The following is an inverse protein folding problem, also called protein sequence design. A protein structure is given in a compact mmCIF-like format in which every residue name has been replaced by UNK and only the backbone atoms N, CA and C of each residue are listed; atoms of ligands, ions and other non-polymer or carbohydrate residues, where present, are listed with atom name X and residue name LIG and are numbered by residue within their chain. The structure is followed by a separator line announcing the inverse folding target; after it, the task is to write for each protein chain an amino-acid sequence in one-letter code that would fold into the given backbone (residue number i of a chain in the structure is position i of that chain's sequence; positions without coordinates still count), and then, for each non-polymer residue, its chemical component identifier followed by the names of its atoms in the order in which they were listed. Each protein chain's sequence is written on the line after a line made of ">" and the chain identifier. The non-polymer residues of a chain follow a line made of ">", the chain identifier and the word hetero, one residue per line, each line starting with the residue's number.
data_IF_100769584475
#
_entry.id   IF_100769584475
#
_cell.length_a   1.000
_cell.length_b   1.000
_cell.length_c   1.000
_cell.angle_alpha   90.00
_cell.angle_beta   90.00
_cell.angle_gamma   90.00
#
_symmetry.space_group_name_H-M   'P 1'
#
loop_
_entity.id
_entity.type
_entity.pdbx_description
1 polymer ?
2 non-polymer ?
3 non-polymer ?
4 water ?
#
# COMPACT_ATOMS: atom_id res chain seq x y z
N UNK A 2 -19.77 10.82 3.95
CA UNK A 2 -19.59 10.73 2.46
C UNK A 2 -18.13 10.61 2.05
N UNK A 3 -17.78 9.55 1.31
CA UNK A 3 -16.41 9.30 0.87
C UNK A 3 -16.15 9.89 -0.53
N UNK A 4 -15.79 11.17 -0.55
CA UNK A 4 -15.50 11.89 -1.80
C UNK A 4 -14.15 12.63 -1.81
N UNK A 5 -13.26 12.31 -0.87
CA UNK A 5 -11.91 12.87 -0.84
C UNK A 5 -10.87 11.85 -0.40
N UNK A 6 -9.60 12.23 -0.53
CA UNK A 6 -8.50 11.38 -0.11
C UNK A 6 -8.54 11.26 1.41
N UNK A 7 -8.80 12.38 2.09
CA UNK A 7 -9.02 12.38 3.51
C UNK A 7 -10.09 11.38 3.89
N UNK A 8 -11.28 11.50 3.31
CA UNK A 8 -12.36 10.60 3.69
C UNK A 8 -12.04 9.15 3.37
N UNK A 9 -11.33 8.92 2.28
CA UNK A 9 -10.96 7.55 1.94
C UNK A 9 -9.91 6.97 2.92
N UNK A 10 -9.06 7.83 3.45
CA UNK A 10 -8.15 7.48 4.52
C UNK A 10 -8.93 7.04 5.75
N UNK A 11 -9.99 7.79 6.12
CA UNK A 11 -10.82 7.39 7.24
C UNK A 11 -11.49 6.04 7.03
N UNK A 12 -12.03 5.82 5.84
CA UNK A 12 -12.60 4.52 5.47
C UNK A 12 -11.62 3.39 5.61
N UNK A 13 -10.38 3.64 5.24
CA UNK A 13 -9.36 2.60 5.30
C UNK A 13 -8.70 2.44 6.68
N UNK A 14 -8.63 3.53 7.44
CA UNK A 14 -7.78 3.56 8.65
C UNK A 14 -8.39 4.11 9.93
N UNK A 15 -9.68 4.46 9.93
CA UNK A 15 -10.26 5.05 11.11
C UNK A 15 -11.43 4.24 11.54
N UNK A 16 -11.44 3.88 12.82
CA UNK A 16 -12.60 3.30 13.47
C UNK A 16 -12.73 3.85 14.89
N UNK A 17 -13.60 4.84 15.07
CA UNK A 17 -13.68 5.60 16.31
C UNK A 17 -13.75 4.75 17.56
N UNK A 18 -14.74 3.86 17.61
CA UNK A 18 -15.01 3.10 18.82
C UNK A 18 -15.16 1.65 18.44
N UNK A 19 -14.04 0.92 18.43
CA UNK A 19 -14.09 -0.43 17.95
C UNK A 19 -14.89 -1.35 18.88
N UNK A 20 -15.82 -2.11 18.29
CA UNK A 20 -16.75 -2.93 19.05
C UNK A 20 -16.01 -3.98 19.87
N UNK A 21 -14.97 -4.59 19.29
CA UNK A 21 -14.00 -5.41 20.01
C UNK A 21 -12.70 -5.23 19.28
N UNK A 22 -11.62 -5.86 19.71
CA UNK A 22 -10.32 -5.66 19.05
C UNK A 22 -9.59 -6.97 18.83
N UNK A 23 -10.38 -7.99 18.52
CA UNK A 23 -9.90 -9.34 18.36
C UNK A 23 -9.95 -9.74 16.86
N UNK A 24 -9.66 -11.00 16.60
CA UNK A 24 -9.62 -11.51 15.24
C UNK A 24 -10.97 -11.37 14.53
N UNK A 25 -12.06 -11.55 15.27
CA UNK A 25 -13.40 -11.45 14.70
C UNK A 25 -13.66 -10.03 14.24
N UNK A 26 -13.24 -9.07 15.06
CA UNK A 26 -13.38 -7.68 14.71
C UNK A 26 -12.67 -7.39 13.40
N UNK A 27 -11.45 -7.86 13.26
CA UNK A 27 -10.65 -7.63 12.04
C UNK A 27 -11.34 -8.17 10.78
N UNK A 28 -11.77 -9.41 10.86
CA UNK A 28 -12.45 -10.04 9.73
C UNK A 28 -13.65 -9.25 9.33
N UNK A 29 -14.38 -8.74 10.30
CA UNK A 29 -15.60 -8.04 10.02
C UNK A 29 -15.30 -6.66 9.46
N UNK A 30 -14.37 -5.92 10.08
CA UNK A 30 -14.16 -4.52 9.65
C UNK A 30 -13.43 -4.46 8.32
N UNK A 31 -12.53 -5.41 8.07
CA UNK A 31 -11.81 -5.46 6.80
C UNK A 31 -12.80 -5.69 5.66
N UNK A 32 -13.74 -6.58 5.87
CA UNK A 32 -14.81 -6.79 4.90
C UNK A 32 -15.67 -5.52 4.72
N UNK A 33 -16.08 -4.93 5.84
CA UNK A 33 -17.01 -3.79 5.81
C UNK A 33 -16.38 -2.62 5.09
N UNK A 34 -15.07 -2.44 5.22
CA UNK A 34 -14.38 -1.33 4.57
C UNK A 34 -13.89 -1.63 3.17
N UNK A 35 -14.20 -2.83 2.68
CA UNK A 35 -13.93 -3.20 1.29
C UNK A 35 -12.47 -3.44 1.06
N UNK A 36 -11.82 -4.18 1.95
CA UNK A 36 -10.38 -4.44 1.84
C UNK A 36 -10.12 -5.91 1.77
N UNK A 37 -11.14 -6.70 1.42
CA UNK A 37 -11.02 -8.14 1.29
C UNK A 37 -11.19 -8.60 -0.16
N UNK A 38 -10.91 -7.74 -1.14
CA UNK A 38 -11.08 -8.13 -2.54
C UNK A 38 -10.06 -7.48 -3.46
N UNK A 39 -8.83 -8.03 -3.55
CA UNK A 39 -8.32 -9.18 -2.78
C UNK A 39 -8.02 -8.86 -1.30
N UNK A 40 -7.79 -9.89 -0.48
CA UNK A 40 -7.47 -9.73 0.94
C UNK A 40 -6.21 -8.89 1.16
N UNK A 41 -6.36 -7.75 1.83
CA UNK A 41 -5.23 -6.88 2.12
C UNK A 41 -4.40 -7.58 3.22
N UNK A 42 -3.08 -7.61 3.07
CA UNK A 42 -2.27 -8.46 3.95
C UNK A 42 -2.12 -7.86 5.35
N UNK A 43 -2.10 -6.54 5.43
CA UNK A 43 -2.05 -5.90 6.71
C UNK A 43 -2.74 -4.54 6.63
N UNK A 44 -3.51 -4.23 7.65
CA UNK A 44 -4.14 -2.93 7.71
C UNK A 44 -4.36 -2.53 9.14
N UNK A 45 -4.14 -1.25 9.41
CA UNK A 45 -4.23 -0.73 10.74
C UNK A 45 -5.33 0.32 10.80
N UNK A 46 -6.16 0.16 11.84
CA UNK A 46 -7.22 1.09 12.20
C UNK A 46 -6.80 1.88 13.43
N UNK A 47 -7.05 3.17 13.39
CA UNK A 47 -6.75 4.10 14.46
C UNK A 47 -8.07 4.38 15.15
N UNK A 48 -8.07 4.37 16.47
CA UNK A 48 -9.27 4.63 17.26
C UNK A 48 -9.20 6.01 17.91
N UNK A 49 -10.27 6.38 18.60
CA UNK A 49 -10.36 7.69 19.22
C UNK A 49 -11.00 8.66 18.25
N UNK A 50 -10.83 9.95 18.49
CA UNK A 50 -11.49 10.97 17.67
C UNK A 50 -10.68 11.31 16.42
N UNK A 51 -11.33 11.97 15.47
CA UNK A 51 -10.72 12.31 14.21
C UNK A 51 -9.77 13.48 14.33
N UNK A 52 -10.11 14.44 15.17
CA UNK A 52 -9.31 15.66 15.22
C UNK A 52 -7.90 15.41 15.74
N UNK A 53 -7.72 14.41 16.60
CA UNK A 53 -6.40 14.05 17.02
C UNK A 53 -5.53 13.56 15.84
N UNK A 54 -6.16 12.89 14.86
CA UNK A 54 -5.48 12.33 13.72
C UNK A 54 -5.14 13.46 12.75
N UNK A 55 -6.12 14.32 12.42
CA UNK A 55 -5.88 15.53 11.58
C UNK A 55 -4.77 16.41 12.13
N UNK A 56 -4.74 16.55 13.43
CA UNK A 56 -3.78 17.43 14.06
C UNK A 56 -2.34 16.95 13.88
N UNK A 57 -2.14 15.70 13.47
CA UNK A 57 -0.82 15.18 13.18
C UNK A 57 -0.20 16.01 12.02
N UNK A 58 -1.03 16.53 11.12
CA UNK A 58 -0.53 17.32 9.99
C UNK A 58 -0.03 18.73 10.36
N UNK A 59 -0.06 19.09 11.63
CA UNK A 59 0.44 20.38 12.09
C UNK A 59 1.15 20.20 13.42
N UNK A 60 1.76 21.27 13.93
CA UNK A 60 2.54 21.18 15.18
C UNK A 60 1.68 20.79 16.39
N UNK A 61 0.37 21.01 16.31
CA UNK A 61 -0.56 20.65 17.39
C UNK A 61 -0.40 19.22 17.83
N UNK A 62 -0.35 18.27 16.89
CA UNK A 62 -0.10 16.87 17.29
C UNK A 62 0.83 16.13 16.34
N UNK A 63 1.71 16.86 15.67
CA UNK A 63 2.67 16.21 14.78
C UNK A 63 4.03 16.87 14.67
N UNK A 64 4.98 16.06 14.23
CA UNK A 64 6.34 16.49 13.96
C UNK A 64 6.70 15.99 12.57
N UNK A 65 7.64 16.67 11.89
CA UNK A 65 8.06 16.15 10.59
C UNK A 65 8.74 14.84 10.83
N UNK A 66 8.67 13.96 9.85
CA UNK A 66 9.25 12.64 9.97
C UNK A 66 9.69 12.16 8.60
N UNK A 67 10.93 11.67 8.52
CA UNK A 67 11.58 11.35 7.24
C UNK A 67 11.43 12.48 6.24
N UNK A 68 11.27 12.17 4.96
CA UNK A 68 11.49 13.18 3.93
C UNK A 68 10.25 14.10 3.92
N UNK A 69 9.07 13.50 3.96
CA UNK A 69 7.84 14.29 3.93
C UNK A 69 6.66 13.60 4.62
N UNK A 70 6.92 12.85 5.69
CA UNK A 70 5.88 12.26 6.50
C UNK A 70 5.71 13.07 7.78
N UNK A 71 4.69 12.70 8.55
CA UNK A 71 4.43 13.30 9.85
C UNK A 71 4.28 12.19 10.86
N UNK A 72 4.83 12.41 12.05
CA UNK A 72 4.67 11.49 13.14
C UNK A 72 3.89 12.20 14.23
N UNK A 73 2.97 11.49 14.84
CA UNK A 73 2.14 12.05 15.90
C UNK A 73 2.96 12.35 17.13
N UNK A 74 2.57 13.37 17.88
CA UNK A 74 3.15 13.57 19.20
C UNK A 74 2.47 12.64 20.21
N UNK A 75 1.15 12.54 20.17
CA UNK A 75 0.44 11.61 21.05
C UNK A 75 0.49 10.16 20.56
N UNK A 76 0.20 9.25 21.47
CA UNK A 76 -0.02 7.85 21.14
C UNK A 76 -1.49 7.57 20.91
N UNK A 77 -1.78 6.59 20.07
CA UNK A 77 -3.15 6.27 19.66
C UNK A 77 -3.44 4.82 19.96
N UNK A 78 -4.66 4.53 20.36
CA UNK A 78 -5.11 3.13 20.34
C UNK A 78 -5.30 2.74 18.87
N UNK A 79 -4.66 1.64 18.48
CA UNK A 79 -4.75 1.12 17.13
C UNK A 79 -4.95 -0.39 17.15
N UNK A 80 -5.50 -0.91 16.07
CA UNK A 80 -5.64 -2.33 15.89
C UNK A 80 -5.16 -2.65 14.51
N UNK A 81 -4.18 -3.56 14.45
CA UNK A 81 -3.59 -4.00 13.22
C UNK A 81 -4.15 -5.37 12.86
N UNK A 82 -4.60 -5.50 11.62
CA UNK A 82 -5.24 -6.71 11.12
C UNK A 82 -4.25 -7.34 10.18
N UNK A 83 -3.77 -8.53 10.55
CA UNK A 83 -2.77 -9.25 9.76
C UNK A 83 -3.40 -10.48 9.08
N UNK A 84 -3.30 -10.52 7.75
CA UNK A 84 -3.83 -11.66 6.98
C UNK A 84 -3.22 -12.97 7.45
N UNK A 85 -4.09 -13.90 7.83
CA UNK A 85 -3.68 -15.24 8.26
C UNK A 85 -3.61 -16.12 7.01
N UNK A 86 -2.49 -16.81 6.81
CA UNK A 86 -2.25 -17.54 5.59
C UNK A 86 -1.83 -16.61 4.47
N UNK A 87 -1.48 -17.21 3.34
CA UNK A 87 -0.95 -16.46 2.21
C UNK A 87 -2.01 -15.87 1.30
N UNK A 88 -3.10 -16.63 1.10
CA UNK A 88 -3.99 -16.48 -0.07
C UNK A 88 -4.55 -15.07 -0.28
N UNK A 89 -4.50 -14.58 -1.53
CA UNK A 89 -5.09 -13.27 -1.78
C UNK A 89 -6.61 -13.29 -1.92
N UNK A 90 -7.26 -14.44 -1.71
CA UNK A 90 -8.66 -14.59 -2.04
C UNK A 90 -9.47 -15.12 -0.85
N UNK A 91 -10.71 -14.59 -0.69
CA UNK A 91 -11.61 -14.98 0.40
C UNK A 91 -11.79 -16.50 0.66
N UNK A 92 -12.19 -16.89 1.85
CA UNK A 92 -12.40 -15.99 3.00
C UNK A 92 -11.09 -15.43 3.59
N UNK A 93 -11.09 -14.13 3.88
CA UNK A 93 -9.95 -13.47 4.46
C UNK A 93 -9.99 -13.62 5.98
N UNK A 94 -9.17 -14.52 6.51
CA UNK A 94 -8.96 -14.64 7.96
C UNK A 94 -7.86 -13.69 8.44
N UNK A 95 -8.04 -13.16 9.63
CA UNK A 95 -7.23 -12.07 10.11
C UNK A 95 -6.89 -12.29 11.56
N UNK A 96 -5.70 -11.83 11.93
CA UNK A 96 -5.30 -11.81 13.33
C UNK A 96 -5.06 -10.37 13.74
N UNK A 97 -5.62 -10.01 14.88
CA UNK A 97 -5.58 -8.67 15.42
C UNK A 97 -4.43 -8.53 16.38
N UNK A 98 -3.75 -7.39 16.30
CA UNK A 98 -2.80 -6.93 17.30
C UNK A 98 -3.31 -5.55 17.76
N UNK A 99 -3.88 -5.49 18.96
CA UNK A 99 -4.25 -4.22 19.58
C UNK A 99 -2.99 -3.54 20.14
N UNK A 100 -2.85 -2.25 19.88
CA UNK A 100 -1.68 -1.53 20.34
C UNK A 100 -1.96 -0.10 20.75
N UNK A 101 -0.91 0.52 21.27
CA UNK A 101 -0.93 1.89 21.70
C UNK A 101 0.31 2.52 21.18
N UNK A 102 0.21 3.35 20.15
CA UNK A 102 1.42 3.86 19.51
C UNK A 102 1.33 5.08 18.65
N UNK A 103 2.49 5.57 18.29
CA UNK A 103 2.65 6.72 17.48
C UNK A 103 2.33 6.35 16.04
N UNK A 104 1.76 7.32 15.35
CA UNK A 104 1.19 7.09 14.05
C UNK A 104 1.97 7.95 13.09
N UNK A 105 2.31 7.38 11.94
CA UNK A 105 2.91 8.15 10.87
C UNK A 105 1.94 8.23 9.73
N UNK A 106 1.78 9.44 9.20
CA UNK A 106 0.90 9.68 8.08
C UNK A 106 1.56 10.55 7.03
N UNK A 107 1.06 10.46 5.80
CA UNK A 107 1.36 11.47 4.78
C UNK A 107 0.17 12.41 4.71
N UNK A 108 0.44 13.70 4.72
CA UNK A 108 -0.58 14.74 4.72
C UNK A 108 -0.60 15.51 3.41
N UNK A 109 -1.79 15.95 3.02
CA UNK A 109 -2.00 16.83 1.87
C UNK A 109 -3.03 17.87 2.25
N UNK A 110 -2.70 19.15 2.11
CA UNK A 110 -3.61 20.24 2.45
C UNK A 110 -4.08 20.15 3.90
N UNK A 111 -3.16 19.85 4.82
CA UNK A 111 -3.48 19.71 6.25
C UNK A 111 -4.30 18.50 6.67
N UNK A 112 -4.46 17.53 5.77
CA UNK A 112 -5.31 16.35 6.04
C UNK A 112 -4.53 15.08 5.78
N UNK A 113 -4.72 14.06 6.62
CA UNK A 113 -4.01 12.81 6.37
C UNK A 113 -4.61 12.10 5.19
N UNK A 114 -3.77 11.57 4.33
CA UNK A 114 -4.22 10.88 3.12
C UNK A 114 -3.69 9.45 3.00
N UNK A 115 -2.71 9.10 3.80
CA UNK A 115 -2.07 7.81 3.71
C UNK A 115 -1.43 7.50 5.05
N UNK A 116 -1.45 6.23 5.41
CA UNK A 116 -0.83 5.76 6.62
C UNK A 116 0.48 5.07 6.25
N UNK A 117 1.55 5.25 7.04
CA UNK A 117 2.71 4.35 6.89
C UNK A 117 2.40 3.01 7.53
N UNK A 118 1.99 2.06 6.72
CA UNK A 118 1.48 0.80 7.22
C UNK A 118 2.56 -0.13 7.77
N UNK A 119 3.77 -0.02 7.22
CA UNK A 119 4.87 -0.93 7.59
C UNK A 119 5.28 -0.82 9.06
N UNK A 120 5.04 0.32 9.69
CA UNK A 120 5.41 0.45 11.10
C UNK A 120 4.63 -0.52 11.99
N UNK A 121 3.48 -1.04 11.53
CA UNK A 121 2.69 -1.97 12.35
C UNK A 121 2.96 -3.43 12.05
N UNK A 122 3.88 -3.72 11.12
CA UNK A 122 4.32 -5.11 10.91
C UNK A 122 4.86 -5.75 12.20
N UNK A 123 5.48 -4.97 13.09
CA UNK A 123 6.09 -5.51 14.31
C UNK A 123 5.33 -5.14 15.59
N UNK A 124 4.96 -6.17 16.40
CA UNK A 124 4.19 -5.89 17.63
C UNK A 124 5.04 -5.29 18.73
N UNK B 4 -0.52 -20.80 -7.10
CA UNK B 4 0.01 -19.75 -8.04
C UNK B 4 -0.78 -18.44 -8.09
N UNK B 5 -2.01 -18.43 -7.57
CA UNK B 5 -2.81 -17.22 -7.56
C UNK B 5 -2.08 -16.00 -6.93
N UNK B 6 -1.14 -16.22 -6.01
CA UNK B 6 -0.37 -15.11 -5.42
C UNK B 6 0.59 -14.45 -6.45
N UNK B 7 1.29 -15.28 -7.24
CA UNK B 7 2.13 -14.85 -8.36
C UNK B 7 1.30 -14.21 -9.48
N UNK B 8 0.30 -14.96 -9.93
CA UNK B 8 -0.63 -14.49 -10.95
C UNK B 8 -1.21 -13.12 -10.59
N UNK B 9 -1.51 -12.92 -9.32
CA UNK B 9 -2.00 -11.63 -8.87
C UNK B 9 -0.93 -10.53 -8.97
N UNK B 10 0.31 -10.87 -8.65
CA UNK B 10 1.47 -9.97 -8.84
C UNK B 10 1.63 -9.50 -10.30
N UNK B 11 1.52 -10.42 -11.24
CA UNK B 11 1.57 -10.07 -12.67
C UNK B 11 0.46 -9.10 -13.05
N UNK B 12 -0.76 -9.39 -12.61
CA UNK B 12 -1.91 -8.52 -12.87
C UNK B 12 -1.68 -7.14 -12.27
N UNK B 13 -1.08 -7.07 -11.09
CA UNK B 13 -0.78 -5.78 -10.46
C UNK B 13 0.45 -5.07 -11.05
N UNK B 14 1.45 -5.83 -11.48
CA UNK B 14 2.80 -5.26 -11.67
C UNK B 14 3.55 -5.63 -12.95
N UNK B 15 2.91 -6.32 -13.89
CA UNK B 15 3.61 -6.71 -15.11
C UNK B 15 2.84 -6.24 -16.30
N UNK B 16 3.55 -5.55 -17.20
CA UNK B 16 3.02 -5.17 -18.50
C UNK B 16 4.19 -5.24 -19.48
N UNK B 17 4.23 -6.32 -20.25
CA UNK B 17 5.42 -6.70 -21.01
C UNK B 17 5.78 -5.64 -22.00
N UNK B 18 4.80 -5.20 -22.78
CA UNK B 18 5.05 -4.27 -23.88
C UNK B 18 4.09 -3.10 -23.78
N UNK B 19 4.42 -2.15 -22.90
CA UNK B 19 3.48 -1.04 -22.69
C UNK B 19 3.29 -0.19 -23.95
N UNK B 20 2.03 0.13 -24.23
CA UNK B 20 1.61 1.03 -25.33
C UNK B 20 2.36 2.36 -25.32
N UNK B 21 2.52 2.92 -24.12
CA UNK B 21 3.24 4.20 -23.91
C UNK B 21 3.74 4.25 -22.48
N UNK B 22 4.30 5.37 -22.04
CA UNK B 22 4.87 5.45 -20.68
C UNK B 22 4.66 6.81 -20.05
N UNK B 23 3.54 7.40 -20.41
CA UNK B 23 3.15 8.76 -20.03
C UNK B 23 1.93 8.67 -19.08
N UNK B 24 1.42 9.82 -18.65
CA UNK B 24 0.25 9.89 -17.75
C UNK B 24 -0.97 9.13 -18.29
N UNK B 25 -1.19 9.21 -19.60
CA UNK B 25 -2.31 8.57 -20.27
C UNK B 25 -2.18 7.05 -20.30
N UNK B 26 -0.94 6.57 -20.39
CA UNK B 26 -0.69 5.13 -20.25
C UNK B 26 -1.14 4.66 -18.86
N UNK B 27 -0.67 5.37 -17.84
CA UNK B 27 -1.01 5.06 -16.45
C UNK B 27 -2.52 5.03 -16.24
N UNK B 28 -3.20 6.10 -16.65
CA UNK B 28 -4.66 6.17 -16.51
C UNK B 28 -5.36 4.96 -17.15
N UNK B 29 -4.84 4.47 -18.27
CA UNK B 29 -5.43 3.33 -18.95
C UNK B 29 -5.14 2.02 -18.24
N UNK B 30 -3.85 1.72 -18.05
CA UNK B 30 -3.52 0.42 -17.49
C UNK B 30 -4.05 0.24 -16.05
N UNK B 31 -4.08 1.33 -15.29
CA UNK B 31 -4.59 1.27 -13.92
C UNK B 31 -6.07 0.83 -13.94
N UNK B 32 -6.87 1.35 -14.87
CA UNK B 32 -8.28 0.93 -15.02
C UNK B 32 -8.34 -0.52 -15.44
N UNK B 33 -7.57 -0.87 -16.46
CA UNK B 33 -7.64 -2.22 -17.04
C UNK B 33 -7.27 -3.34 -16.09
N UNK B 34 -6.47 -3.03 -15.05
CA UNK B 34 -6.10 -4.04 -14.04
C UNK B 34 -6.91 -3.90 -12.77
N UNK B 35 -7.90 -3.00 -12.76
CA UNK B 35 -8.85 -2.90 -11.65
C UNK B 35 -8.25 -2.34 -10.38
N UNK B 36 -7.51 -1.24 -10.54
CA UNK B 36 -6.84 -0.56 -9.43
C UNK B 36 -7.38 0.84 -9.29
N UNK B 37 -8.58 1.07 -9.83
CA UNK B 37 -9.13 2.43 -9.93
C UNK B 37 -10.35 2.63 -9.03
N UNK B 38 -10.81 1.58 -8.34
CA UNK B 38 -12.03 1.66 -7.54
C UNK B 38 -11.83 0.99 -6.17
N UNK B 39 -11.35 1.74 -5.17
CA UNK B 39 -10.83 3.12 -5.27
C UNK B 39 -9.42 3.21 -5.91
N UNK B 40 -9.03 4.42 -6.31
CA UNK B 40 -7.76 4.62 -7.03
C UNK B 40 -6.58 4.29 -6.14
N UNK B 41 -5.73 3.37 -6.59
CA UNK B 41 -4.51 3.03 -5.84
C UNK B 41 -3.60 4.25 -5.81
N UNK B 42 -2.92 4.45 -4.68
CA UNK B 42 -2.08 5.64 -4.43
C UNK B 42 -0.87 5.73 -5.38
N UNK B 43 -0.18 4.60 -5.48
CA UNK B 43 0.98 4.47 -6.34
C UNK B 43 0.96 3.04 -6.82
N UNK B 44 1.41 2.83 -8.05
CA UNK B 44 1.63 1.45 -8.50
C UNK B 44 2.66 1.41 -9.61
N UNK B 45 3.54 0.42 -9.58
CA UNK B 45 4.60 0.31 -10.54
C UNK B 45 4.43 -0.95 -11.39
N UNK B 46 4.60 -0.77 -12.69
CA UNK B 46 4.58 -1.86 -13.63
C UNK B 46 5.95 -2.10 -14.17
N UNK B 47 6.32 -3.37 -14.25
CA UNK B 47 7.58 -3.81 -14.76
C UNK B 47 7.35 -4.27 -16.20
N UNK B 48 8.26 -3.88 -17.07
CA UNK B 48 8.15 -4.22 -18.50
C UNK B 48 9.19 -5.23 -18.87
N UNK B 49 9.11 -5.73 -20.10
CA UNK B 49 10.05 -6.76 -20.58
C UNK B 49 9.50 -8.17 -20.39
N UNK B 50 10.37 -9.14 -20.26
CA UNK B 50 9.92 -10.52 -20.18
C UNK B 50 9.72 -11.00 -18.74
N UNK B 51 8.93 -12.04 -18.60
CA UNK B 51 8.57 -12.59 -17.29
C UNK B 51 9.72 -13.36 -16.67
N UNK B 52 10.56 -13.99 -17.48
CA UNK B 52 11.62 -14.83 -16.95
C UNK B 52 12.67 -14.01 -16.16
N UNK B 53 12.96 -12.80 -16.63
CA UNK B 53 13.83 -11.86 -15.90
C UNK B 53 13.30 -11.49 -14.52
N UNK B 54 11.98 -11.31 -14.40
CA UNK B 54 11.38 -10.97 -13.11
C UNK B 54 11.45 -12.17 -12.16
N UNK B 55 10.96 -13.32 -12.63
CA UNK B 55 11.06 -14.61 -11.93
C UNK B 55 12.50 -14.91 -11.51
N UNK B 56 13.45 -14.69 -12.42
CA UNK B 56 14.86 -14.93 -12.15
C UNK B 56 15.42 -14.10 -10.97
N UNK B 57 14.72 -13.04 -10.55
CA UNK B 57 15.07 -12.33 -9.31
C UNK B 57 14.96 -13.24 -8.08
N UNK B 58 14.18 -14.31 -8.17
CA UNK B 58 14.07 -15.23 -7.04
C UNK B 58 15.24 -16.26 -6.95
N UNK B 59 15.91 -16.53 -8.07
CA UNK B 59 17.15 -17.32 -8.11
C UNK B 59 18.36 -16.39 -7.95
N UNK B 60 19.58 -16.97 -7.88
CA UNK B 60 20.83 -16.16 -7.96
C UNK B 60 21.06 -15.59 -9.36
N UNK B 61 20.53 -16.26 -10.37
CA UNK B 61 20.57 -15.81 -11.78
C UNK B 61 20.44 -14.27 -11.90
N UNK B 62 19.38 -13.71 -11.32
CA UNK B 62 19.10 -12.27 -11.42
C UNK B 62 18.66 -11.65 -10.09
N UNK B 63 19.08 -12.24 -8.97
CA UNK B 63 18.63 -11.75 -7.68
C UNK B 63 19.71 -11.83 -6.64
N UNK B 64 19.60 -10.97 -5.65
CA UNK B 64 20.37 -11.05 -4.43
C UNK B 64 19.44 -10.85 -3.27
N UNK B 65 19.75 -11.47 -2.12
CA UNK B 65 18.96 -11.14 -0.91
C UNK B 65 19.03 -9.67 -0.58
N UNK B 66 17.99 -9.14 0.06
CA UNK B 66 17.86 -7.71 0.37
C UNK B 66 17.10 -7.56 1.71
N UNK B 67 17.14 -6.34 2.26
CA UNK B 67 16.38 -5.94 3.46
C UNK B 67 15.51 -7.03 4.14
N UNK B 68 14.19 -6.84 4.18
CA UNK B 68 13.32 -7.50 5.17
C UNK B 68 12.88 -8.85 4.64
N UNK B 69 13.85 -9.73 4.43
CA UNK B 69 13.65 -10.91 3.61
C UNK B 69 12.91 -10.52 2.33
N UNK B 70 13.51 -9.58 1.59
CA UNK B 70 13.08 -9.22 0.24
C UNK B 70 14.14 -9.76 -0.70
N UNK B 71 14.02 -9.45 -1.99
CA UNK B 71 15.05 -9.78 -2.94
C UNK B 71 15.20 -8.62 -3.92
N UNK B 72 16.42 -8.35 -4.36
CA UNK B 72 16.68 -7.21 -5.24
C UNK B 72 17.26 -7.77 -6.54
N UNK B 73 16.80 -7.25 -7.67
CA UNK B 73 17.30 -7.71 -8.96
C UNK B 73 18.75 -7.28 -9.20
N UNK B 74 19.52 -8.11 -9.90
CA UNK B 74 20.85 -7.73 -10.34
C UNK B 74 20.76 -6.77 -11.52
N UNK B 75 19.90 -7.08 -12.48
CA UNK B 75 19.71 -6.19 -13.63
C UNK B 75 18.70 -5.07 -13.30
N UNK B 76 18.71 -4.03 -14.12
CA UNK B 76 17.70 -2.99 -14.06
C UNK B 76 16.60 -3.33 -15.08
N UNK B 77 15.37 -2.92 -14.76
CA UNK B 77 14.18 -3.15 -15.55
C UNK B 77 13.61 -1.82 -15.97
N UNK B 78 13.02 -1.77 -17.16
CA UNK B 78 12.15 -0.68 -17.52
C UNK B 78 10.91 -0.80 -16.67
N UNK B 79 10.50 0.28 -16.04
CA UNK B 79 9.34 0.28 -15.17
C UNK B 79 8.60 1.58 -15.36
N UNK B 80 7.31 1.55 -15.11
CA UNK B 80 6.50 2.72 -15.14
C UNK B 80 5.75 2.78 -13.82
N UNK B 81 5.96 3.89 -13.12
CA UNK B 81 5.33 4.10 -11.84
C UNK B 81 4.21 5.10 -12.01
N UNK B 82 3.04 4.76 -11.47
CA UNK B 82 1.84 5.53 -11.65
C UNK B 82 1.47 6.10 -10.28
N UNK B 83 1.50 7.42 -10.16
CA UNK B 83 1.32 8.09 -8.87
C UNK B 83 0.03 8.89 -8.96
N UNK B 84 -0.92 8.57 -8.09
CA UNK B 84 -2.20 9.27 -8.00
C UNK B 84 -1.94 10.69 -7.54
N UNK B 85 -2.61 11.65 -8.16
CA UNK B 85 -2.73 13.00 -7.60
C UNK B 85 -4.18 13.51 -7.77
N UNK B 86 -4.45 14.72 -7.28
CA UNK B 86 -5.80 15.27 -7.30
C UNK B 86 -6.67 14.74 -6.18
N UNK B 87 -7.80 15.39 -5.96
CA UNK B 87 -8.62 15.18 -4.76
C UNK B 87 -9.46 13.92 -4.68
N UNK B 88 -9.79 13.30 -5.82
CA UNK B 88 -10.70 12.16 -5.84
C UNK B 88 -9.91 10.86 -5.71
N UNK B 89 -10.36 9.94 -4.84
CA UNK B 89 -9.85 8.57 -4.78
C UNK B 89 -10.73 7.64 -5.59
N UNK B 90 -11.66 8.22 -6.37
CA UNK B 90 -12.59 7.50 -7.22
C UNK B 90 -12.39 7.96 -8.66
N UNK B 91 -12.75 7.08 -9.64
CA UNK B 91 -12.72 7.44 -11.06
C UNK B 91 -13.48 8.74 -11.41
N UNK B 92 -12.98 9.55 -12.35
CA UNK B 92 -11.74 9.29 -13.10
C UNK B 92 -10.45 9.58 -12.29
N UNK B 93 -9.60 8.57 -12.15
CA UNK B 93 -8.30 8.71 -11.47
C UNK B 93 -7.31 9.45 -12.40
N UNK B 94 -6.67 10.50 -11.89
CA UNK B 94 -5.55 11.15 -12.59
C UNK B 94 -4.26 10.52 -12.05
N UNK B 95 -3.39 10.09 -12.96
CA UNK B 95 -2.10 9.53 -12.59
C UNK B 95 -0.96 10.26 -13.26
N UNK B 96 0.15 10.40 -12.53
CA UNK B 96 1.42 10.88 -13.10
C UNK B 96 2.40 9.72 -13.27
N UNK B 97 2.94 9.58 -14.48
CA UNK B 97 3.81 8.49 -14.89
C UNK B 97 5.27 8.86 -14.67
N UNK B 98 6.04 7.94 -14.09
CA UNK B 98 7.49 8.04 -14.01
C UNK B 98 8.09 6.81 -14.70
N UNK B 99 8.66 7.04 -15.88
CA UNK B 99 9.37 6.02 -16.64
C UNK B 99 10.76 5.83 -16.06
N UNK B 100 11.02 4.66 -15.49
CA UNK B 100 12.30 4.34 -14.87
C UNK B 100 13.03 3.16 -15.50
N UNK B 101 14.27 3.04 -15.11
CA UNK B 101 15.12 1.94 -15.46
C UNK B 101 15.82 1.65 -14.14
N UNK B 102 15.34 0.64 -13.42
CA UNK B 102 15.54 0.52 -11.96
C UNK B 102 15.74 -0.92 -11.58
N UNK B 103 16.46 -1.13 -10.50
CA UNK B 103 16.47 -2.44 -9.87
C UNK B 103 15.11 -2.66 -9.24
N UNK B 104 14.61 -3.88 -9.23
CA UNK B 104 13.33 -4.09 -8.61
C UNK B 104 13.50 -4.99 -7.39
N UNK B 105 12.69 -4.71 -6.38
CA UNK B 105 12.72 -5.44 -5.14
C UNK B 105 11.39 -6.19 -4.97
N UNK B 106 11.46 -7.51 -4.78
CA UNK B 106 10.29 -8.35 -4.57
C UNK B 106 10.37 -9.36 -3.40
N UNK B 107 9.21 -9.66 -2.82
CA UNK B 107 9.04 -10.81 -1.93
C UNK B 107 8.82 -12.04 -2.79
N UNK B 108 9.64 -13.06 -2.62
CA UNK B 108 9.45 -14.34 -3.31
C UNK B 108 8.81 -15.36 -2.37
N UNK B 109 8.02 -16.27 -2.94
CA UNK B 109 7.71 -17.56 -2.31
C UNK B 109 7.72 -18.62 -3.41
N UNK B 110 8.43 -19.72 -3.14
CA UNK B 110 8.57 -20.85 -4.08
C UNK B 110 9.22 -20.46 -5.41
N UNK B 111 10.16 -19.52 -5.35
CA UNK B 111 10.88 -19.09 -6.55
C UNK B 111 10.06 -18.23 -7.51
N UNK B 112 9.00 -17.60 -6.99
CA UNK B 112 8.16 -16.70 -7.79
C UNK B 112 7.86 -15.42 -7.01
N UNK B 113 7.83 -14.26 -7.71
CA UNK B 113 7.53 -13.03 -7.02
C UNK B 113 6.07 -12.93 -6.66
N UNK B 114 5.76 -12.47 -5.45
CA UNK B 114 4.37 -12.31 -5.02
C UNK B 114 4.06 -10.93 -4.49
N UNK B 115 5.06 -10.10 -4.28
CA UNK B 115 4.82 -8.76 -3.79
C UNK B 115 5.94 -7.93 -4.33
N UNK B 116 5.67 -6.65 -4.56
CA UNK B 116 6.66 -5.71 -5.00
C UNK B 116 6.83 -4.74 -3.87
N UNK B 117 8.06 -4.36 -3.54
CA UNK B 117 8.26 -3.24 -2.62
C UNK B 117 7.96 -1.92 -3.34
N UNK B 118 6.70 -1.50 -3.25
CA UNK B 118 6.25 -0.26 -3.88
C UNK B 118 6.96 1.00 -3.44
N UNK B 119 7.45 0.99 -2.19
CA UNK B 119 7.99 2.21 -1.56
C UNK B 119 9.19 2.80 -2.29
N UNK B 120 10.07 1.93 -2.79
CA UNK B 120 11.29 2.39 -3.49
C UNK B 120 11.00 3.24 -4.73
N UNK B 121 9.80 3.12 -5.29
CA UNK B 121 9.39 3.92 -6.44
C UNK B 121 8.77 5.27 -6.08
N UNK B 122 8.69 5.60 -4.80
CA UNK B 122 8.24 6.95 -4.40
C UNK B 122 9.26 8.09 -4.67
N UNK B 123 10.54 7.73 -4.84
CA UNK B 123 11.61 8.68 -5.23
C UNK B 123 11.80 8.80 -6.75
#
# INVERSE_FOLDING_TARGET
>A
MQDNSRYTHFLTQHYDAKPQGRDDRYCESIMRRRGLTSPCKDINTFIHGNKRSIKAICENKNGNPHRENLRISKSSFQVTTCKLHGGSPWPPCQYRATAGFRNVVVACENGLPVRLDQSIFRRP
>B
MQDNSRYTHFLTQHYDAKPQGRDDRYCESIMRRRGLTSPCKDINTFIHGNKRSIKAICENKNGNPHRENLRISKSSFQVTTCKLHGGSPWPPCQYRATAGFRNVVVACENGLPVRLDQSIFRRP
#
